data_IF_609967716615
#
_entry.id   IF_609967716615
#
_cell.length_a   1.000
_cell.length_b   1.000
_cell.length_c   1.000
_cell.angle_alpha   90.00
_cell.angle_beta   90.00
_cell.angle_gamma   90.00
#
_symmetry.space_group_name_H-M   'P 1'
#
loop_
_entity.id
_entity.type
_entity.pdbx_description
1 polymer ?
#
# COMPACT_ATOMS: atom_id res chain seq x y z
N UNK A 1 15.51 4.69 -7.13
CA UNK A 1 15.62 4.10 -6.47
C UNK A 1 14.80 4.81 -5.35
N UNK A 2 13.94 3.96 -5.07
CA UNK A 2 12.60 4.52 -3.72
C UNK A 2 13.83 4.87 -2.63
N UNK A 3 13.63 5.61 -2.02
CA UNK A 3 14.09 6.10 -0.37
C UNK A 3 13.38 6.01 0.71
N UNK A 4 13.70 5.96 1.65
CA UNK A 4 12.91 6.00 3.27
C UNK A 4 11.54 6.93 2.85
N UNK A 5 11.80 7.88 2.66
CA UNK A 5 10.65 9.37 2.69
C UNK A 5 9.40 8.96 1.23
N UNK A 6 10.07 7.81 0.29
CA UNK A 6 9.12 7.89 -0.63
C UNK A 6 7.98 6.96 -0.17
N UNK A 7 8.66 5.92 0.85
CA UNK A 7 8.15 4.87 1.17
C UNK A 7 6.93 5.67 2.18
N UNK A 8 7.18 6.70 3.39
CA UNK A 8 5.77 6.78 4.18
C UNK A 8 5.33 7.90 2.91
N UNK A 9 5.69 8.56 2.08
CA UNK A 9 4.49 9.44 1.02
C UNK A 9 3.86 7.98 0.22
N UNK A 10 4.29 6.88 0.04
CA UNK A 10 3.38 6.04 -0.91
C UNK A 10 2.23 5.88 0.31
N UNK A 11 2.41 5.29 1.54
CA UNK A 11 1.18 5.24 2.57
C UNK A 11 0.50 6.21 2.52
N UNK A 12 0.77 7.31 2.65
CA UNK A 12 0.03 8.76 2.59
C UNK A 12 -0.90 8.49 1.80
N UNK A 13 -0.18 8.28 0.06
CA UNK A 13 -1.08 8.63 -1.16
C UNK A 13 -1.76 7.49 -1.15
N UNK A 14 -1.35 5.95 -0.94
CA UNK A 14 -2.25 4.93 -1.03
C UNK A 14 -3.80 4.78 0.29
N UNK A 15 -2.99 5.69 1.42
CA UNK A 15 -4.13 5.94 2.32
C UNK A 15 -5.42 7.07 1.54
N UNK A 16 -4.90 8.07 1.15
CA UNK A 16 -5.88 9.14 0.15
C UNK A 16 -6.73 7.86 -0.52
N UNK A 17 -6.08 7.62 -1.36
CA UNK A 17 -7.04 6.68 -2.48
C UNK A 17 -7.63 5.25 -2.23
N UNK A 18 -7.42 4.77 -1.11
CA UNK A 18 -8.26 3.85 -0.59
C UNK A 18 -8.96 3.88 1.00
N UNK A 19 -8.12 4.87 1.69
CA UNK A 19 -9.12 4.00 2.98
C UNK A 19 -10.23 5.62 2.78
N UNK A 20 -11.50 5.60 3.88
CA UNK A 20 -12.35 6.32 3.70
C UNK A 20 -11.84 8.08 4.73
N UNK A 21 -12.01 8.90 4.27
CA UNK A 21 -11.17 9.68 5.18
C UNK A 21 -9.86 9.66 5.15
N UNK A 22 -9.26 9.08 3.87
CA UNK A 22 -7.55 9.58 3.49
C UNK A 22 -6.70 9.21 4.58
N UNK A 23 -7.03 9.06 5.46
CA UNK A 23 -5.49 8.56 6.71
C UNK A 23 -4.70 7.65 5.95
N UNK A 24 -3.71 7.97 6.83
CA UNK A 24 -2.07 6.82 5.87
C UNK A 24 -2.17 5.63 5.85
N UNK A 25 -2.38 4.40 4.98
CA UNK A 25 -2.26 3.45 5.49
C UNK A 25 -1.01 3.09 6.66
N UNK A 26 -1.68 1.90 7.52
CA UNK A 26 -0.38 1.71 8.34
C UNK A 26 0.31 0.69 8.00
N UNK A 27 1.74 0.22 8.80
CA UNK A 27 2.52 -0.59 8.04
C UNK A 27 1.74 -2.08 7.85
N UNK A 28 0.87 -2.41 8.40
CA UNK A 28 0.40 -3.77 8.75
C UNK A 28 -0.63 -3.72 7.30
N UNK A 29 -1.41 -2.89 6.87
CA UNK A 29 -2.22 -2.58 5.73
C UNK A 29 -1.54 -2.65 4.48
N UNK A 30 0.05 -1.88 4.48
CA UNK A 30 0.81 -1.97 3.29
C UNK A 30 1.60 -2.83 3.48
N UNK A 31 1.74 -3.97 4.85
CA UNK A 31 2.31 -5.42 4.31
C UNK A 31 1.59 -6.37 4.16
N UNK A 32 0.01 -5.91 3.87
CA UNK A 32 -0.73 -7.06 3.25
C UNK A 32 -1.20 -6.67 1.93
N UNK A 33 -1.21 -5.39 1.29
CA UNK A 33 -0.80 -4.30 0.04
C UNK A 33 -0.05 -5.23 -0.34
N UNK A 34 1.30 -4.91 -0.05
CA UNK A 34 2.67 -5.59 -0.84
C UNK A 34 2.71 -7.42 -0.83
N UNK A 35 1.74 -8.11 -0.08
CA UNK A 35 1.90 -9.60 0.24
C UNK A 35 2.94 -9.96 0.96
N UNK A 36 3.07 -9.27 1.58
CA UNK A 36 4.96 -9.39 2.92
C UNK A 36 4.16 -10.46 3.87
N UNK A 37 5.00 -10.97 4.11
CA UNK A 37 5.01 -12.16 5.49
C UNK A 37 3.89 -11.36 7.23
N UNK A 38 2.90 -11.57 7.56
CA UNK A 38 2.40 -11.13 8.14
C UNK A 38 3.51 -10.94 9.40
N UNK A 39 4.12 -11.90 9.95
CA UNK A 39 4.99 -12.34 10.65
C UNK A 39 6.23 -11.34 11.07
N UNK A 40 6.95 -10.73 10.21
CA UNK A 40 7.88 -9.66 9.87
C UNK A 40 7.86 -8.68 9.22
N UNK A 41 6.30 -8.62 8.24
CA UNK A 41 6.62 -7.73 7.35
C UNK A 41 6.50 -5.88 7.88
N UNK A 42 5.66 -5.71 9.19
CA UNK A 42 5.71 -4.70 9.68
C UNK A 42 6.74 -4.15 10.09
N UNK A 43 8.33 -4.85 10.89
CA UNK A 43 9.51 -4.71 10.95
C UNK A 43 10.22 -4.26 9.90
N UNK A 44 9.96 -4.99 8.82
CA UNK A 44 9.96 -4.47 7.60
C UNK A 44 9.90 -3.38 6.97
N UNK A 45 8.72 -3.13 7.19
CA UNK A 45 8.46 -1.69 6.50
C UNK A 45 8.79 -0.46 7.50
N UNK A 46 8.69 -0.82 8.65
CA UNK A 46 9.43 0.18 9.74
C UNK A 46 11.19 0.43 9.31
N UNK A 47 11.97 -0.50 8.86
CA UNK A 47 13.07 -0.82 8.56
C UNK A 47 13.30 -0.07 7.32
N UNK A 48 12.20 -0.62 6.26
CA UNK A 48 12.37 0.90 4.75
C UNK A 48 12.17 1.91 5.11
N UNK A 49 11.26 2.63 5.98
CA UNK A 49 10.87 3.76 6.40
C UNK A 49 11.95 4.79 7.23
N UNK A 50 13.18 3.73 8.08
CA UNK A 50 13.88 4.39 8.79
C UNK A 50 14.98 3.99 8.06
N UNK A 51 15.27 4.06 7.12
CA UNK A 51 16.14 3.49 6.10
C UNK A 51 17.40 2.83 6.57
N UNK A 52 16.91 2.14 7.29
CA UNK A 52 17.67 0.67 8.09
C UNK A 52 17.73 -0.48 7.11
N UNK A 53 16.81 -0.61 6.00
CA UNK A 53 16.96 -1.59 4.60
C UNK A 53 16.54 -0.87 3.73
N UNK A 54 17.20 -1.41 2.67
CA UNK A 54 16.87 -0.88 1.19
C UNK A 54 15.30 -1.59 0.33
N UNK A 55 14.72 -0.42 0.15
CA UNK A 55 13.70 -0.98 -0.44
C UNK A 55 13.86 -2.25 -2.23
N UNK A 56 13.60 -3.13 -1.70
CA UNK A 56 13.72 -3.94 -3.03
C UNK A 56 12.80 -3.84 -4.46
N UNK A 57 13.46 -4.07 -5.41
CA UNK A 57 12.81 -3.78 -6.37
C UNK A 57 11.78 -4.22 -6.79
N UNK A 58 11.48 -5.08 -6.53
CA UNK A 58 10.33 -5.68 -6.38
C UNK A 58 9.12 -4.87 -5.48
N UNK A 59 9.04 -4.30 -4.52
CA UNK A 59 8.27 -3.21 -3.82
C UNK A 59 8.53 -2.33 -4.38
N UNK A 60 9.22 -1.85 -4.79
CA UNK A 60 9.50 -0.24 -5.57
C UNK A 60 8.42 -0.06 -7.08
N UNK A 61 8.72 -1.24 -7.56
CA UNK A 61 7.41 -1.77 -8.86
C UNK A 61 6.05 -1.94 -8.15
N UNK A 62 5.72 -2.45 -7.22
CA UNK A 62 4.48 -2.65 -6.59
C UNK A 62 3.60 -1.14 -6.29
N UNK A 63 4.30 -0.37 -5.98
CA UNK A 63 4.42 0.36 -5.12
C UNK A 63 3.64 1.88 -6.58
N UNK A 64 4.63 1.76 -7.46
CA UNK A 64 4.44 2.35 -8.62
C UNK A 64 3.67 1.99 -9.27
N UNK A 65 2.99 0.48 -9.38
CA UNK A 65 1.62 0.28 -9.99
C UNK A 65 0.38 0.54 -9.08
N UNK A 66 0.58 0.69 -7.53
CA UNK A 66 -0.61 1.16 -7.12
C UNK A 66 -1.00 2.56 -6.90
N UNK A 67 0.19 3.31 -7.00
CA UNK A 67 0.11 5.00 -6.82
C UNK A 67 -0.60 4.82 -8.53
N UNK A 68 -0.10 4.19 -9.17
CA UNK A 68 -1.19 4.55 -10.56
C UNK A 68 -2.29 3.89 -10.63
N UNK A 69 -2.88 3.39 -9.53
CA UNK A 69 -4.24 3.20 -9.67
C UNK A 69 -4.46 1.72 -9.91
N UNK A 70 -3.57 1.11 -9.72
CA UNK A 70 -3.31 -0.35 -9.69
C UNK A 70 -4.33 -0.83 -7.99
N UNK A 71 -4.52 -2.06 -8.00
CA UNK A 71 -4.70 -2.67 -6.39
C UNK A 71 -4.44 -3.96 -6.34
N UNK A 72 -4.27 -4.09 -4.71
CA UNK A 72 -3.34 -5.44 -4.20
C UNK A 72 -4.34 -6.42 -5.05
N UNK A 73 -3.99 -7.76 -5.24
CA UNK A 73 -4.76 -9.12 -5.74
C UNK A 73 -5.67 -9.32 -4.48
N UNK A 74 -5.62 -9.04 -3.51
CA UNK A 74 -6.25 -9.22 -1.81
C UNK A 74 -6.89 -8.46 -1.56
N UNK A 75 -8.45 -8.54 -1.11
CA UNK A 75 -9.18 -7.79 -0.30
C UNK A 75 -9.04 -6.88 0.82
N UNK A 76 -7.96 -6.62 0.85
CA UNK A 76 -7.35 -4.77 1.26
C UNK A 76 -8.10 -3.62 0.72
N UNK A 77 -8.68 -4.40 -0.42
CA UNK A 77 -9.37 -3.21 -1.51
C UNK A 77 -10.70 -3.20 -1.29
N UNK A 78 -11.22 -2.92 -0.44
CA UNK A 78 -12.43 -2.75 -0.20
C UNK A 78 -12.68 -1.47 0.39
N UNK A 79 -11.84 -0.36 0.68
CA UNK A 79 -12.36 0.53 1.52
C UNK A 79 -12.75 1.72 0.71
N UNK A 80 -12.89 1.96 -0.44
CA UNK A 80 -14.22 2.77 -0.96
C UNK A 80 -15.28 2.05 -1.08
N UNK A 81 -16.22 2.98 -1.07
CA UNK A 81 -17.81 2.63 -1.40
C UNK A 81 -17.89 1.97 -2.87
N UNK A 82 -17.62 0.93 -3.43
CA UNK A 82 -18.17 0.18 -4.23
C UNK A 82 -19.47 1.23 -4.17
N UNK A 83 -19.50 2.31 -4.97
CA UNK A 83 -20.87 2.21 -6.09
C UNK A 83 -21.41 1.07 -6.21
N UNK A 84 -22.63 0.60 -5.65
CA UNK A 84 -23.51 -0.92 -6.93
C UNK A 84 -23.21 -0.58 -8.39
N UNK A 85 -22.61 -1.34 -8.88
CA UNK A 85 -22.38 -1.84 -10.05
C UNK A 85 -23.98 -2.06 -10.87
N UNK A 86 -24.79 -0.77 -11.14
CA UNK A 86 -26.76 -1.07 -12.01
C UNK A 86 -25.80 -2.06 -12.90
N UNK A 87 -26.77 -2.92 -12.59
CA UNK A 87 -27.35 -4.39 -12.85
C UNK A 87 -27.77 -3.74 -14.38
N UNK A 88 -27.62 -3.52 -15.72
CA UNK A 88 -27.92 -3.64 -17.09
C UNK A 88 -29.36 -4.13 -17.30
N UNK A 89 -30.01 -3.39 -17.15
CA UNK A 89 -31.55 -3.89 -17.52
C UNK A 89 -31.23 -4.36 -18.98
#
# INVERSE_FOLDING_TARGET
MMTKEDIREARAVLGKMWKPGGAPLTAQELVRALGLSEKHGTDHVYNMESGKSAVSGTIEMLLRIYMAGGVPPDDVVIFAPTEPRKKAR
#
